data_IF_038218562950
#
_entry.id   IF_038218562950
#
_cell.length_a   1.000
_cell.length_b   1.000
_cell.length_c   1.000
_cell.angle_alpha   90.00
_cell.angle_beta   90.00
_cell.angle_gamma   90.00
#
_symmetry.space_group_name_H-M   'P 1'
#
loop_
_entity.id
_entity.type
_entity.pdbx_description
1 polymer ?
#
# COMPACT_ATOMS: atom_id res chain seq x y z
N UNK A 1 4.73 64.97 124.71
CA UNK A 1 4.92 65.81 126.43
C UNK A 1 4.21 66.97 126.27
N UNK A 2 3.09 67.19 127.48
CA UNK A 2 2.56 67.60 127.43
C UNK A 2 1.29 67.11 128.81
N UNK A 3 2.16 67.05 130.19
CA UNK A 3 1.70 66.77 131.24
C UNK A 3 0.51 67.60 131.85
N UNK A 4 -0.68 67.22 132.39
CA UNK A 4 -1.73 68.06 132.40
C UNK A 4 -1.53 68.76 133.70
N UNK A 5 -1.54 70.03 133.82
CA UNK A 5 -1.30 70.75 135.18
C UNK A 5 -2.59 70.73 135.97
N UNK A 6 -2.68 70.65 137.33
CA UNK A 6 -3.76 70.36 138.17
C UNK A 6 -4.48 68.67 137.83
N UNK A 7 -4.81 68.00 138.37
CA UNK A 7 -5.11 68.30 140.12
C UNK A 7 -5.02 67.08 141.44
N UNK A 8 -4.16 67.84 142.22
CA UNK A 8 -3.82 66.95 143.79
C UNK A 8 -2.42 66.44 143.41
N UNK A 9 -1.48 66.59 143.87
CA UNK A 9 -0.17 65.77 143.80
C UNK A 9 0.11 64.57 144.72
N UNK A 10 -1.38 64.09 145.57
CA UNK A 10 -1.13 63.14 146.69
C UNK A 10 -2.52 61.96 146.40
N UNK A 11 -2.84 61.38 145.06
CA UNK A 11 -3.92 60.65 144.93
C UNK A 11 -2.89 60.03 143.72
N UNK A 12 -2.45 58.52 143.77
CA UNK A 12 -2.38 57.94 142.55
C UNK A 12 -3.51 57.74 141.90
N UNK A 13 -3.37 57.84 140.13
CA UNK A 13 -4.22 57.22 139.77
C UNK A 13 -4.53 55.92 138.97
N UNK A 14 -5.25 55.01 139.54
CA UNK A 14 -5.22 53.66 139.60
C UNK A 14 -6.13 53.00 138.20
N UNK A 15 -7.21 54.00 137.63
CA UNK A 15 -7.74 53.31 136.58
C UNK A 15 -8.41 54.51 135.71
N UNK A 16 -7.92 53.74 134.60
CA UNK A 16 -8.34 54.22 133.05
C UNK A 16 -9.56 54.10 132.54
N UNK A 17 -10.96 54.34 131.85
CA UNK A 17 -11.56 54.16 131.20
C UNK A 17 -11.59 54.87 129.85
N UNK A 18 -11.58 54.68 128.63
CA UNK A 18 -12.35 54.98 127.12
C UNK A 18 -13.17 54.59 126.26
N UNK A 19 -13.77 55.68 125.49
CA UNK A 19 -13.72 54.78 124.73
C UNK A 19 -13.95 55.80 123.38
N UNK A 20 -14.42 55.11 122.23
CA UNK A 20 -13.88 55.73 120.79
C UNK A 20 -15.86 55.84 120.58
N UNK A 21 -16.33 57.16 120.81
CA UNK A 21 -17.77 57.58 120.43
C UNK A 21 -17.63 57.19 119.02
N UNK A 22 -18.60 56.71 118.32
CA UNK A 22 -19.15 56.03 116.78
C UNK A 22 -18.81 54.50 116.68
N UNK A 23 -17.87 54.16 117.56
CA UNK A 23 -17.50 52.24 117.31
C UNK A 23 -17.66 51.78 118.47
N UNK A 24 -17.12 52.37 119.43
CA UNK A 24 -17.42 51.76 120.77
C UNK A 24 -18.63 51.23 121.70
N UNK A 25 -19.31 50.41 121.98
CA UNK A 25 -20.93 50.58 122.70
C UNK A 25 -20.52 51.02 123.89
N UNK A 26 -19.92 50.68 124.71
CA UNK A 26 -19.16 50.77 126.50
C UNK A 26 -17.81 51.20 126.17
N UNK A 27 -18.04 51.27 127.68
CA UNK A 27 -16.80 52.02 128.41
C UNK A 27 -15.66 50.76 128.13
N UNK A 28 -14.61 51.15 127.38
CA UNK A 28 -13.25 49.74 127.60
C UNK A 28 -12.64 50.56 129.31
N UNK A 29 -12.05 49.66 130.06
CA UNK A 29 -11.34 49.98 130.95
C UNK A 29 -10.22 49.26 130.48
N UNK A 30 -9.08 50.16 131.46
CA UNK A 30 -7.74 49.59 131.30
C UNK A 30 -6.85 50.05 132.51
N UNK A 31 -5.93 48.95 132.82
CA UNK A 31 -5.01 49.31 134.19
C UNK A 31 -3.76 49.59 133.12
N UNK A 32 -3.95 49.94 132.13
CA UNK A 32 -2.56 50.40 131.39
C UNK A 32 -2.49 52.08 130.78
N UNK A 33 -1.71 52.63 131.63
CA UNK A 33 -2.38 53.94 131.12
C UNK A 33 -2.38 54.73 129.98
N UNK A 34 -1.38 54.15 128.61
CA UNK A 34 -1.10 54.81 127.86
C UNK A 34 -0.99 54.26 126.25
N UNK A 35 -2.44 52.83 126.13
CA UNK A 35 -2.16 52.12 125.03
C UNK A 35 -3.73 51.76 125.11
N UNK A 36 -4.67 52.42 123.43
CA UNK A 36 -5.59 51.86 122.91
C UNK A 36 -5.31 51.03 121.55
N UNK A 37 -6.14 50.40 121.18
CA UNK A 37 -5.95 49.69 119.84
C UNK A 37 -7.11 49.37 118.70
N UNK A 38 -7.20 50.26 117.83
CA UNK A 38 -8.20 49.97 116.99
C UNK A 38 -7.92 49.17 115.90
N UNK A 39 -8.55 48.57 115.45
CA UNK A 39 -7.81 47.75 113.52
C UNK A 39 -9.56 48.03 112.96
N UNK A 40 -9.03 48.01 111.78
CA UNK A 40 -9.89 48.11 110.25
C UNK A 40 -10.83 49.00 111.22
N UNK A 41 -10.75 50.47 111.65
CA UNK A 41 -11.66 51.56 111.76
C UNK A 41 -12.46 51.78 110.57
N UNK A 42 -13.52 51.90 110.41
CA UNK A 42 -14.10 52.04 109.28
C UNK A 42 -14.23 54.07 108.88
N UNK A 43 -14.55 54.11 107.56
CA UNK A 43 -14.29 55.63 107.13
C UNK A 43 -15.68 56.25 108.08
N UNK A 44 -15.19 57.32 108.72
CA UNK A 44 -15.76 58.08 109.69
C UNK A 44 -15.55 58.80 111.29
N UNK A 45 -16.39 59.71 111.37
CA UNK A 45 -16.02 60.68 112.11
C UNK A 45 -16.32 59.88 113.76
N UNK A 46 -15.12 60.35 114.51
CA UNK A 46 -14.94 59.23 115.91
C UNK A 46 -14.38 60.26 116.94
N UNK A 47 -14.86 59.82 118.03
CA UNK A 47 -14.69 61.58 119.32
C UNK A 47 -13.87 60.27 120.88
N UNK A 48 -12.68 59.99 120.62
CA UNK A 48 -11.77 59.27 121.70
C UNK A 48 -11.99 60.11 122.84
N UNK A 49 -12.95 59.63 124.32
CA UNK A 49 -13.32 59.76 125.38
C UNK A 49 -12.50 59.25 126.14
N UNK A 50 -12.10 60.03 127.09
CA UNK A 50 -11.02 59.61 128.34
C UNK A 50 -11.50 59.70 129.34
N UNK A 51 -11.48 58.93 130.50
CA UNK A 51 -11.88 59.22 131.86
C UNK A 51 -10.73 58.79 133.04
N UNK A 52 -10.38 59.57 133.58
CA UNK A 52 -9.35 59.07 134.79
C UNK A 52 -10.00 58.79 136.58
N UNK A 53 -9.74 57.68 136.89
CA UNK A 53 -10.09 57.46 138.82
C UNK A 53 -8.79 57.79 139.63
N UNK A 54 -9.08 58.54 140.57
CA UNK A 54 -7.94 58.46 141.87
C UNK A 54 -8.00 57.32 142.33
N UNK A 55 -6.96 57.62 143.47
CA UNK A 55 -7.00 55.77 144.60
C UNK A 55 -7.67 55.29 145.13
N UNK A 56 -8.98 56.27 145.22
CA UNK A 56 -10.27 55.97 146.11
C UNK A 56 -10.96 55.13 145.44
N UNK A 57 -10.56 54.91 143.80
CA UNK A 57 -11.56 54.51 143.35
C UNK A 57 -13.02 55.32 142.39
N UNK A 58 -12.82 56.89 142.89
CA UNK A 58 -13.83 58.18 142.39
C UNK A 58 -13.35 58.37 141.07
N UNK A 59 -14.28 58.42 140.00
CA UNK A 59 -14.12 58.60 138.99
C UNK A 59 -14.12 60.58 138.57
N UNK A 60 -13.27 61.36 137.58
CA UNK A 60 -13.43 62.57 137.48
C UNK A 60 -14.37 62.89 136.69
N UNK A 61 -15.32 63.85 137.04
CA UNK A 61 -16.05 64.28 136.34
C UNK A 61 -16.41 65.03 134.99
N UNK A 62 -15.01 65.76 134.58
CA UNK A 62 -13.92 65.85 133.15
C UNK A 62 -14.16 64.79 132.31
N UNK A 63 -14.35 64.39 131.28
CA UNK A 63 -14.18 63.97 130.49
C UNK A 63 -13.65 64.18 129.12
N UNK A 64 -12.19 64.14 129.17
CA UNK A 64 -11.03 64.44 128.30
C UNK A 64 -11.85 64.24 126.52
N UNK A 65 -11.87 64.68 125.48
CA UNK A 65 -11.87 64.26 124.25
C UNK A 65 -11.39 64.67 122.98
N UNK A 66 -10.82 63.76 121.53
CA UNK A 66 -10.22 63.93 120.95
C UNK A 66 -11.10 63.57 119.04
N UNK A 67 -11.46 64.52 118.80
CA UNK A 67 -11.68 64.32 117.35
C UNK A 67 -10.69 63.66 116.49
N UNK A 68 -11.16 62.21 116.19
CA UNK A 68 -10.52 61.27 115.07
C UNK A 68 -11.12 61.27 113.55
N UNK A 69 -10.80 61.78 112.04
CA UNK A 69 -11.23 61.77 111.08
C UNK A 69 -10.65 60.55 110.26
N UNK A 70 -11.42 59.37 110.08
CA UNK A 70 -10.69 58.40 109.42
C UNK A 70 -11.41 58.40 107.79
N UNK A 71 -10.85 58.67 106.46
CA UNK A 71 -11.18 59.06 105.30
C UNK A 71 -11.13 57.93 104.43
N UNK A 72 -12.46 57.87 103.74
CA UNK A 72 -12.31 56.18 103.04
C UNK A 72 -11.14 55.92 101.76
N UNK A 73 -10.69 55.23 101.47
CA UNK A 73 -9.61 54.26 100.89
C UNK A 73 -9.97 55.24 99.62
N UNK A 74 -8.81 55.83 99.04
CA UNK A 74 -9.25 56.52 97.38
C UNK A 74 -10.06 55.75 96.61
N UNK A 75 -9.72 54.35 96.63
CA UNK A 75 -10.36 53.43 95.57
C UNK A 75 -11.94 53.35 95.61
N UNK A 76 -12.33 53.15 97.12
CA UNK A 76 -13.75 53.36 97.27
C UNK A 76 -14.39 54.82 96.81
N UNK A 77 -13.73 55.50 96.25
CA UNK A 77 -14.60 56.80 96.16
C UNK A 77 -15.52 56.88 94.47
N UNK A 78 -16.33 57.52 94.27
CA UNK A 78 -17.03 57.49 93.26
C UNK A 78 -15.91 57.87 91.97
N UNK A 79 -15.14 58.21 92.25
CA UNK A 79 -14.55 58.65 91.14
C UNK A 79 -13.56 57.94 90.66
N UNK A 80 -12.69 56.79 92.10
CA UNK A 80 -11.74 55.58 91.22
C UNK A 80 -12.94 54.71 90.89
N UNK A 81 -13.93 54.45 91.09
CA UNK A 81 -14.87 53.99 90.06
C UNK A 81 -15.53 54.22 88.54
N UNK A 82 -15.83 55.48 88.80
CA UNK A 82 -15.44 56.17 87.22
C UNK A 82 -14.42 56.12 86.49
N UNK A 83 -13.44 56.20 87.09
CA UNK A 83 -11.66 55.92 85.93
C UNK A 83 -11.42 54.64 86.04
N UNK A 84 -11.92 53.86 86.55
CA UNK A 84 -12.21 52.30 86.79
C UNK A 84 -12.55 51.94 85.33
N UNK A 85 -13.95 52.46 85.17
CA UNK A 85 -14.94 52.20 84.13
C UNK A 85 -14.45 52.84 83.07
N UNK A 86 -14.20 54.09 82.98
CA UNK A 86 -13.42 54.69 81.90
C UNK A 86 -12.06 53.88 81.13
N UNK A 87 -10.95 53.36 81.89
CA UNK A 87 -9.99 52.56 81.53
C UNK A 87 -10.49 50.97 80.74
N UNK A 88 -11.36 50.46 81.71
CA UNK A 88 -11.94 49.75 80.59
C UNK A 88 -12.50 49.57 79.78
N UNK A 89 -13.51 50.56 79.46
CA UNK A 89 -14.28 50.86 78.34
C UNK A 89 -13.12 51.44 77.40
N UNK A 90 -11.75 52.07 77.55
CA UNK A 90 -10.72 52.71 76.42
C UNK A 90 -10.36 51.26 75.93
N UNK A 91 -9.61 50.59 76.98
CA UNK A 91 -8.97 49.03 76.60
C UNK A 91 -10.19 48.17 75.68
N UNK A 92 -11.51 48.11 76.00
CA UNK A 92 -12.72 47.98 74.93
C UNK A 92 -12.39 48.35 73.49
N UNK A 93 -12.78 49.75 73.73
CA UNK A 93 -12.67 50.47 72.83
C UNK A 93 -11.31 50.39 72.04
N UNK A 94 -10.34 50.26 72.47
CA UNK A 94 -8.95 50.01 71.54
C UNK A 94 -9.05 48.98 70.78
N UNK A 95 -9.29 47.46 71.50
CA UNK A 95 -9.14 46.30 71.29
C UNK A 95 -10.51 46.12 69.98
N UNK A 96 -11.40 46.79 70.04
CA UNK A 96 -12.37 46.89 69.14
C UNK A 96 -12.33 47.27 67.78
N UNK A 97 -11.36 48.58 67.82
CA UNK A 97 -10.52 49.49 66.81
C UNK A 97 -9.77 48.80 66.27
N UNK A 98 -8.89 47.88 67.04
CA UNK A 98 -8.01 47.11 66.31
C UNK A 98 -8.18 45.75 65.15
N UNK A 99 -9.56 45.11 65.96
CA UNK A 99 -9.99 44.18 65.44
C UNK A 99 -10.83 44.18 64.51
N UNK A 100 -11.08 45.43 64.41
CA UNK A 100 -12.19 46.53 62.84
C UNK A 100 -10.84 46.57 61.68
N UNK A 101 -10.03 46.99 62.71
CA UNK A 101 -8.50 47.36 61.08
C UNK A 101 -8.00 46.17 60.99
N UNK A 102 -7.91 44.95 61.62
CA UNK A 102 -7.31 43.53 61.38
C UNK A 102 -8.49 43.26 60.34
N UNK A 103 -9.66 43.35 60.31
CA UNK A 103 -10.74 42.64 60.00
C UNK A 103 -10.34 43.58 58.33
N UNK A 104 -10.66 45.02 57.80
CA UNK A 104 -10.79 45.23 57.16
C UNK A 104 -8.76 45.09 55.84
N UNK A 105 -8.06 44.82 57.13
CA UNK A 105 -7.06 44.70 56.41
C UNK A 105 -6.74 43.06 55.69
N UNK A 106 -7.26 41.79 56.28
CA UNK A 106 -8.05 40.42 55.95
C UNK A 106 -9.08 40.75 54.28
N UNK A 107 -10.22 41.33 54.77
CA UNK A 107 -11.02 41.57 53.89
C UNK A 107 -10.30 41.89 52.37
N UNK A 108 -9.43 43.34 52.78
CA UNK A 108 -8.57 43.75 51.23
C UNK A 108 -7.92 42.69 50.77
N UNK A 109 -6.64 42.21 51.50
CA UNK A 109 -6.10 40.99 51.29
C UNK A 109 -6.86 39.61 50.16
N UNK A 110 -8.03 39.66 50.50
CA UNK A 110 -8.96 38.60 50.26
C UNK A 110 -9.70 38.74 49.06
N UNK A 111 -10.10 40.01 48.79
CA UNK A 111 -10.53 40.58 47.41
C UNK A 111 -9.20 40.84 46.51
N UNK A 112 -8.17 41.24 46.83
CA UNK A 112 -7.20 41.13 46.25
C UNK A 112 -6.63 39.81 45.29
N UNK A 113 -6.83 38.77 46.46
CA UNK A 113 -6.54 37.46 46.13
C UNK A 113 -7.46 37.26 45.15
N UNK A 114 -9.10 37.39 45.24
CA UNK A 114 -10.17 36.82 44.60
C UNK A 114 -10.02 37.51 43.06
N UNK A 115 -9.60 38.67 43.17
CA UNK A 115 -9.55 39.57 42.00
C UNK A 115 -8.67 38.66 41.22
N UNK A 116 -7.31 38.03 41.58
CA UNK A 116 -5.93 37.79 40.80
C UNK A 116 -6.57 35.89 40.79
N UNK A 117 -6.84 35.73 41.25
CA UNK A 117 -7.31 34.40 40.86
C UNK A 117 -8.52 34.08 39.85
N UNK A 118 -9.53 35.07 39.98
CA UNK A 118 -10.39 35.56 38.82
C UNK A 118 -9.85 36.18 37.35
N UNK A 119 -8.91 36.44 37.21
CA UNK A 119 -7.87 37.53 36.29
C UNK A 119 -7.38 35.29 35.83
N UNK A 120 -6.31 34.90 36.52
CA UNK A 120 -5.65 33.66 36.30
C UNK A 120 -6.21 32.94 35.17
N UNK A 121 -8.02 32.67 36.56
CA UNK A 121 -8.92 31.32 35.79
C UNK A 121 -9.37 32.13 34.44
N UNK A 122 -9.84 33.09 34.52
CA UNK A 122 -10.38 34.05 33.30
C UNK A 122 -9.04 33.72 32.00
N UNK A 123 -8.00 33.94 32.08
CA UNK A 123 -6.81 33.67 30.79
C UNK A 123 -6.65 32.76 30.56
N UNK A 124 -6.56 31.44 31.67
CA UNK A 124 -6.43 30.41 31.43
C UNK A 124 -8.06 29.41 30.53
N UNK A 125 -8.87 30.51 31.06
CA UNK A 125 -9.96 29.66 30.17
C UNK A 125 -10.38 30.63 28.58
N UNK A 126 -9.37 31.34 28.62
CA UNK A 126 -9.77 32.20 27.33
C UNK A 126 -8.51 30.86 26.56
N UNK A 127 -7.48 31.26 26.97
CA UNK A 127 -6.05 30.25 26.26
C UNK A 127 -6.74 28.32 26.23
N UNK A 128 -7.67 28.11 27.05
CA UNK A 128 -8.24 26.75 27.13
C UNK A 128 -9.53 26.84 25.84
N UNK A 129 -10.02 27.98 25.44
CA UNK A 129 -10.75 28.33 24.27
C UNK A 129 -10.26 28.06 23.05
N UNK A 130 -9.09 29.13 22.83
CA UNK A 130 -7.98 28.74 21.76
C UNK A 130 -7.68 27.98 21.25
N UNK A 131 -7.14 26.79 22.52
CA UNK A 131 -6.87 25.42 22.25
C UNK A 131 -7.90 24.48 21.78
N UNK A 132 -8.88 24.52 21.90
CA UNK A 132 -10.22 23.69 21.70
C UNK A 132 -10.39 24.37 20.25
N UNK A 133 -10.19 25.52 19.58
CA UNK A 133 -11.04 25.62 18.02
C UNK A 133 -9.41 25.29 17.09
N UNK A 134 -8.39 25.44 17.74
CA UNK A 134 -7.11 24.52 17.25
C UNK A 134 -7.25 23.58 16.91
N UNK A 135 -7.90 22.67 18.07
CA UNK A 135 -8.06 20.87 18.13
C UNK A 135 -9.60 21.14 16.53
N UNK A 136 -10.15 21.58 16.72
CA UNK A 136 -11.51 21.17 15.85
C UNK A 136 -10.88 21.41 14.35
N UNK A 137 -10.14 22.60 14.54
CA UNK A 137 -9.64 22.65 12.55
C UNK A 137 -8.77 21.57 12.52
N UNK A 138 -7.52 21.11 13.36
CA UNK A 138 -7.04 20.02 13.19
C UNK A 138 -7.65 18.60 12.76
N UNK A 139 -8.83 18.48 13.43
CA UNK A 139 -9.59 17.41 13.18
C UNK A 139 -10.24 17.27 12.07
N UNK A 140 -10.65 18.24 11.25
CA UNK A 140 -11.09 18.63 10.28
C UNK A 140 -9.90 18.23 9.26
N UNK A 141 -8.75 18.79 8.93
CA UNK A 141 -7.79 18.66 8.44
C UNK A 141 -7.56 17.59 8.01
N UNK A 142 -7.21 16.68 9.17
CA UNK A 142 -7.24 14.87 9.57
C UNK A 142 -8.10 14.48 8.56
N UNK A 143 -9.47 14.88 8.97
CA UNK A 143 -10.50 14.04 8.13
C UNK A 143 -10.21 13.94 6.77
N UNK A 144 -9.94 15.38 6.42
CA UNK A 144 -9.82 15.46 4.78
C UNK A 144 -8.73 14.32 4.11
N UNK A 145 -7.58 14.49 4.55
CA UNK A 145 -6.55 13.84 4.39
C UNK A 145 -6.43 12.16 4.46
N UNK A 146 -7.50 12.05 5.70
CA UNK A 146 -7.61 10.53 5.34
C UNK A 146 -9.01 9.99 4.63
N UNK A 147 -9.53 11.11 4.01
CA UNK A 147 -10.80 10.80 2.79
C UNK A 147 -9.76 10.72 1.31
N UNK A 148 -8.70 11.85 1.09
CA UNK A 148 -7.94 11.79 0.52
C UNK A 148 -7.28 10.29 -0.12
N UNK A 149 -6.96 10.01 1.34
CA UNK A 149 -5.61 8.90 1.21
C UNK A 149 -6.34 7.54 0.77
N UNK A 150 -7.93 8.03 1.17
CA UNK A 150 -8.20 6.26 1.27
C UNK A 150 -8.90 6.29 -0.22
N UNK A 151 -9.09 7.52 -1.11
CA UNK A 151 -9.72 7.53 -2.36
C UNK A 151 -8.36 7.18 -2.96
N UNK A 152 -7.17 7.73 -3.01
CA UNK A 152 -5.59 7.12 -3.41
C UNK A 152 -5.38 5.98 -3.19
N UNK A 153 -5.84 5.30 -1.94
CA UNK A 153 -5.27 4.28 -2.03
C UNK A 153 -6.73 2.70 -2.65
N UNK A 154 -7.25 3.21 -2.67
CA UNK A 154 -8.46 2.56 -3.94
C UNK A 154 -7.90 3.06 -5.60
N UNK A 155 -8.14 3.71 -5.73
CA UNK A 155 -7.09 4.30 -7.39
C UNK A 155 -6.09 3.29 -7.49
N UNK A 156 -4.99 3.13 -6.23
CA UNK A 156 -3.63 2.88 -6.55
C UNK A 156 -4.01 0.94 -6.41
N UNK A 157 -5.04 0.59 -5.98
CA UNK A 157 -5.46 -0.74 -5.68
C UNK A 157 -6.21 -1.29 -7.37
N UNK A 158 -6.75 -0.48 -7.82
CA UNK A 158 -7.37 -0.59 -9.11
C UNK A 158 -6.29 -0.83 -10.36
N UNK A 159 -5.17 0.18 -9.94
CA UNK A 159 -4.11 0.61 -10.82
C UNK A 159 -3.42 -0.82 -11.01
N UNK A 160 -3.34 -1.20 -9.72
CA UNK A 160 -2.02 -2.79 -9.60
C UNK A 160 -2.92 -3.85 -10.66
N UNK A 161 -4.27 -3.88 -9.88
CA UNK A 161 -4.87 -4.99 -10.76
C UNK A 161 -4.82 -5.03 -11.96
N UNK A 162 -5.14 -3.78 -12.76
CA UNK A 162 -5.38 -3.16 -14.18
C UNK A 162 -4.41 -3.86 -14.63
N UNK A 163 -3.21 -3.67 -13.76
CA UNK A 163 -1.58 -3.74 -14.39
C UNK A 163 -0.92 -5.32 -14.66
N UNK A 164 -1.90 -6.03 -13.48
CA UNK A 164 -1.49 -7.07 -13.24
C UNK A 164 -1.87 -8.12 -14.58
N UNK A 165 -3.32 -7.49 -14.46
CA UNK A 165 -4.10 -8.30 -15.94
C UNK A 165 -3.44 -8.33 -17.25
N UNK A 166 -2.98 -7.02 -17.61
CA UNK A 166 -2.15 -6.86 -18.89
C UNK A 166 -1.04 -7.45 -18.62
N UNK A 167 -0.31 -7.34 -17.43
CA UNK A 167 1.04 -8.61 -17.42
C UNK A 167 0.84 -9.85 -17.81
N UNK A 168 -0.41 -10.23 -17.05
CA UNK A 168 -0.72 -12.12 -17.51
C UNK A 168 -1.46 -12.53 -18.94
N UNK A 169 -1.89 -11.48 -19.23
CA UNK A 169 -2.03 -10.99 -20.82
C UNK A 169 -1.14 -11.37 -21.62
N UNK A 170 -0.13 -10.51 -22.09
CA UNK A 170 1.60 -10.15 -21.99
C UNK A 170 2.29 -11.59 -22.03
N UNK A 171 2.20 -11.97 -21.10
CA UNK A 171 2.99 -13.01 -21.13
C UNK A 171 2.79 -14.20 -21.68
N UNK A 172 1.26 -14.59 -21.82
CA UNK A 172 0.23 -15.44 -22.73
C UNK A 172 0.85 -15.33 -24.07
N UNK A 173 0.61 -14.00 -24.31
CA UNK A 173 0.59 -13.91 -26.14
C UNK A 173 2.22 -14.01 -25.99
N UNK A 174 3.30 -13.61 -25.26
CA UNK A 174 4.79 -13.98 -25.44
C UNK A 174 4.97 -15.32 -25.43
N UNK A 175 4.57 -16.47 -24.76
CA UNK A 175 4.45 -17.66 -24.95
C UNK A 175 4.16 -17.93 -26.08
N UNK A 176 3.07 -17.92 -26.35
CA UNK A 176 2.27 -18.57 -27.70
C UNK A 176 3.11 -17.86 -28.62
N UNK A 177 3.75 -16.83 -29.00
CA UNK A 177 4.65 -16.35 -29.67
C UNK A 177 6.04 -16.77 -30.09
N UNK A 178 6.56 -17.46 -28.78
CA UNK A 178 8.04 -17.58 -28.59
C UNK A 178 7.57 -19.38 -29.06
N UNK A 179 6.33 -20.31 -28.74
CA UNK A 179 6.84 -21.46 -29.32
C UNK A 179 5.84 -21.57 -30.98
N UNK A 180 5.18 -20.64 -31.67
CA UNK A 180 5.67 -20.27 -32.85
C UNK A 180 6.90 -20.47 -33.23
N UNK A 181 7.95 -19.64 -32.88
CA UNK A 181 9.44 -18.99 -32.92
C UNK A 181 9.98 -20.16 -33.33
N UNK A 182 9.69 -20.67 -31.88
CA UNK A 182 10.50 -22.19 -31.99
C UNK A 182 10.17 -23.36 -32.97
N UNK A 183 8.95 -23.89 -33.36
CA UNK A 183 8.26 -25.13 -34.18
C UNK A 183 8.65 -24.45 -35.55
N UNK A 184 8.86 -23.12 -35.94
CA UNK A 184 9.44 -22.78 -37.21
C UNK A 184 10.99 -23.02 -37.02
N UNK A 185 11.55 -22.37 -36.48
CA UNK A 185 13.50 -22.57 -35.63
C UNK A 185 13.96 -23.92 -36.42
N UNK A 186 12.53 -24.67 -35.50
CA UNK A 186 12.81 -26.52 -35.61
C UNK A 186 12.76 -27.17 -37.12
N UNK A 187 11.85 -26.50 -38.02
CA UNK A 187 11.09 -26.96 -39.09
C UNK A 187 12.48 -26.63 -40.05
N UNK A 188 12.65 -25.24 -39.86
CA UNK A 188 14.14 -24.81 -40.65
C UNK A 188 15.53 -25.46 -40.67
N UNK A 189 15.89 -25.38 -39.52
CA UNK A 189 16.98 -26.57 -39.28
C UNK A 189 16.89 -27.63 -39.60
N UNK A 190 15.67 -28.44 -39.47
CA UNK A 190 15.57 -30.42 -40.03
C UNK A 190 15.59 -29.72 -41.46
N UNK A 191 14.99 -28.74 -42.43
CA UNK A 191 14.98 -28.45 -43.89
C UNK A 191 16.13 -28.31 -44.32
N UNK A 192 16.93 -27.58 -44.07
CA UNK A 192 18.63 -27.11 -44.01
C UNK A 192 19.60 -28.48 -44.21
N UNK A 193 19.13 -29.23 -43.15
CA UNK A 193 20.18 -30.69 -42.82
C UNK A 193 19.72 -31.41 -44.14
N UNK A 194 18.35 -31.27 -44.05
CA UNK A 194 17.84 -32.56 -45.32
C UNK A 194 18.38 -32.11 -46.47
N UNK A 195 18.21 -30.61 -47.00
CA UNK A 195 18.78 -30.32 -47.98
C UNK A 195 20.82 -30.64 -48.12
N UNK A 196 21.05 -30.91 -46.82
CA UNK A 196 23.11 -30.91 -47.25
C UNK A 196 23.19 -32.47 -47.55
N UNK A 197 22.17 -33.14 -46.44
CA UNK A 197 21.76 -34.75 -47.69
C UNK A 197 21.73 -34.68 -48.93
N UNK A 198 20.76 -33.89 -49.27
CA UNK A 198 20.39 -34.12 -50.80
C UNK A 198 21.23 -33.61 -51.76
N UNK A 199 21.71 -32.83 -51.71
CA UNK A 199 23.32 -32.07 -52.32
C UNK A 199 24.49 -33.47 -52.35
N UNK A 200 24.35 -33.77 -51.44
CA UNK A 200 25.91 -34.61 -50.97
C UNK A 200 26.02 -35.83 -51.96
N UNK A 201 24.80 -36.67 -51.95
CA UNK A 201 24.86 -37.56 -52.86
C UNK A 201 25.36 -37.03 -54.25
N UNK A 202 24.34 -36.08 -54.76
CA UNK A 202 24.63 -36.32 -56.56
C UNK A 202 26.01 -35.45 -56.69
N UNK A 203 26.58 -34.47 -55.68
CA UNK A 203 27.61 -34.02 -56.04
C UNK A 203 28.72 -35.04 -55.89
N UNK A 204 28.74 -36.73 -54.89
CA UNK A 204 29.44 -37.48 -54.70
C UNK A 204 29.97 -38.61 -55.67
N UNK A 205 28.72 -38.41 -56.22
CA UNK A 205 28.23 -39.15 -57.62
C UNK A 205 29.17 -38.69 -58.53
N UNK A 206 28.78 -37.28 -58.79
CA UNK A 206 29.56 -36.59 -59.96
C UNK A 206 30.96 -36.94 -60.08
N UNK A 207 31.48 -36.57 -58.48
CA UNK A 207 33.11 -36.44 -58.43
C UNK A 207 33.50 -37.83 -58.37
N UNK A 208 33.21 -38.44 -57.98
CA UNK A 208 33.31 -40.34 -58.58
C UNK A 208 33.01 -41.25 -59.81
N UNK A 209 32.20 -40.32 -60.23
CA UNK A 209 32.15 -41.11 -61.72
C UNK A 209 33.08 -39.95 -62.66
N UNK A 210 33.28 -38.87 -62.35
CA UNK A 210 33.88 -38.15 -63.21
C UNK A 210 35.44 -38.03 -62.95
N UNK A 211 36.02 -38.59 -62.02
CA UNK A 211 37.44 -39.70 -61.64
C UNK A 211 37.67 -40.71 -62.08
N UNK A 212 36.38 -41.62 -62.46
CA UNK A 212 36.41 -42.82 -63.28
C UNK A 212 36.55 -42.49 -64.67
N UNK A 213 35.86 -41.17 -65.37
CA UNK A 213 35.54 -40.85 -66.37
C UNK A 213 37.35 -40.94 -66.89
N UNK A 214 38.18 -39.89 -65.87
CA UNK A 214 39.42 -39.35 -66.22
C UNK A 214 40.38 -40.24 -65.74
N UNK A 215 40.20 -41.25 -65.77
CA UNK A 215 41.34 -42.57 -65.89
C UNK A 215 41.20 -43.35 -67.30
N UNK A 216 42.76 -43.74 -67.29
CA UNK A 216 43.26 -44.45 -68.77
C UNK A 216 42.89 -45.94 -69.20
N UNK A 217 41.92 -46.38 -68.73
CA UNK A 217 42.04 -47.77 -69.13
C UNK A 217 39.82 -47.91 -69.09
N UNK A 218 39.47 -46.93 -70.15
CA UNK A 218 38.51 -46.86 -70.59
C UNK A 218 37.60 -47.26 -72.09
N UNK A 219 36.46 -48.11 -72.39
CA UNK A 219 36.49 -47.97 -73.64
C UNK A 219 35.04 -47.00 -73.38
N UNK A 220 35.05 -46.50 -75.18
CA UNK A 220 34.37 -45.02 -75.47
C UNK A 220 32.85 -45.55 -74.98
N UNK A 221 32.13 -46.66 -74.98
CA UNK A 221 31.11 -47.33 -74.27
C UNK A 221 30.80 -46.59 -72.96
N UNK A 222 31.83 -47.37 -71.95
CA UNK A 222 31.78 -47.01 -70.88
C UNK A 222 32.35 -45.80 -70.19
N UNK A 223 32.77 -44.51 -71.11
CA UNK A 223 32.79 -43.16 -70.86
C UNK A 223 31.66 -42.62 -70.89
N UNK A 224 30.92 -42.94 -72.09
CA UNK A 224 29.63 -42.36 -72.05
C UNK A 224 28.60 -42.72 -71.55
N UNK A 225 28.62 -43.61 -70.96
CA UNK A 225 27.73 -44.40 -69.78
C UNK A 225 28.10 -43.39 -68.27
N UNK A 226 29.07 -43.53 -68.11
CA UNK A 226 29.52 -42.14 -66.97
C UNK A 226 29.37 -40.89 -66.75
N UNK A 227 29.72 -40.34 -68.43
CA UNK A 227 29.27 -39.52 -68.83
C UNK A 227 28.09 -38.93 -68.66
N UNK A 228 26.88 -39.74 -69.05
CA UNK A 228 25.27 -39.48 -69.04
C UNK A 228 25.01 -39.48 -67.37
N UNK A 229 25.95 -40.58 -66.55
CA UNK A 229 25.39 -40.43 -65.03
C UNK A 229 25.90 -39.18 -64.51
N UNK A 230 27.01 -38.61 -64.86
CA UNK A 230 27.46 -37.20 -64.36
C UNK A 230 26.07 -36.33 -64.82
N UNK A 231 25.97 -36.50 -65.63
CA UNK A 231 24.68 -35.33 -66.49
C UNK A 231 23.60 -35.03 -65.72
N UNK A 232 23.08 -36.64 -65.68
CA UNK A 232 21.89 -36.88 -65.10
C UNK A 232 21.87 -36.24 -63.68
N UNK A 233 23.06 -36.53 -62.86
CA UNK A 233 22.90 -35.79 -61.62
C UNK A 233 23.52 -34.59 -61.03
N UNK A 234 24.03 -34.17 -61.94
CA UNK A 234 24.34 -32.54 -62.16
C UNK A 234 23.11 -31.69 -62.50
N UNK A 235 22.09 -32.58 -63.05
CA UNK A 235 20.68 -31.74 -63.65
C UNK A 235 19.68 -32.16 -62.38
N UNK A 236 20.21 -33.26 -61.74
CA UNK A 236 19.28 -33.43 -60.35
C UNK A 236 19.49 -32.69 -59.55
N UNK A 237 21.14 -31.96 -59.33
CA UNK A 237 21.48 -30.97 -58.61
C UNK A 237 20.97 -29.43 -58.72
N UNK A 238 20.93 -29.46 -59.94
CA UNK A 238 20.10 -27.64 -60.47
C UNK A 238 18.69 -27.88 -59.85
N UNK A 239 17.90 -28.95 -60.23
CA UNK A 239 16.50 -29.06 -59.64
C UNK A 239 16.66 -28.85 -58.37
N UNK A 240 17.07 -29.42 -57.57
CA UNK A 240 17.47 -29.31 -56.24
C UNK A 240 17.63 -28.32 -55.44
N UNK A 241 18.80 -27.35 -55.96
CA UNK A 241 18.86 -26.07 -55.87
C UNK A 241 17.69 -25.06 -56.20
N UNK A 242 17.45 -25.26 -56.96
CA UNK A 242 16.01 -24.25 -57.85
C UNK A 242 14.83 -24.56 -56.60
N UNK A 243 14.43 -25.93 -56.57
CA UNK A 243 13.28 -26.51 -55.31
C UNK A 243 13.67 -25.12 -54.11
N UNK A 244 15.16 -25.19 -53.16
CA UNK A 244 15.23 -24.70 -52.37
C UNK A 244 15.13 -22.94 -52.72
N UNK A 245 16.02 -22.47 -53.57
CA UNK A 245 15.17 -21.24 -53.76
C UNK A 245 14.31 -20.94 -53.77
N UNK A 246 12.76 -21.77 -54.29
CA UNK A 246 11.92 -21.63 -54.20
C UNK A 246 11.04 -21.26 -52.75
N UNK A 247 11.66 -22.48 -52.42
CA UNK A 247 11.01 -22.40 -50.91
C UNK A 247 11.64 -21.55 -49.92
N UNK A 248 12.76 -21.17 -50.34
CA UNK A 248 13.12 -20.14 -49.60
C UNK A 248 12.67 -18.46 -49.58
N UNK A 249 12.30 -18.21 -51.07
CA UNK A 249 11.50 -17.21 -51.52
C UNK A 249 10.13 -17.27 -50.84
N UNK A 250 9.92 -18.38 -50.67
CA UNK A 250 8.34 -18.58 -49.94
C UNK A 250 8.48 -18.03 -48.83
N UNK A 251 9.35 -18.87 -48.13
CA UNK A 251 9.55 -18.60 -46.46
C UNK A 251 9.93 -17.12 -46.76
N UNK A 252 10.45 -16.40 -46.79
CA UNK A 252 10.74 -14.66 -46.44
C UNK A 252 9.97 -13.92 -47.47
N UNK A 253 8.61 -14.46 -47.93
CA UNK A 253 7.31 -13.68 -48.80
C UNK A 253 8.19 -13.00 -49.70
N UNK A 254 9.23 -13.37 -50.92
CA UNK A 254 10.11 -12.54 -51.84
C UNK A 254 9.08 -14.03 -52.71
N UNK A 255 8.27 -14.69 -53.10
CA UNK A 255 8.17 -15.27 -53.89
C UNK A 255 6.93 -14.51 -54.44
N UNK A 256 6.94 -13.96 -55.97
CA UNK A 256 6.10 -12.50 -56.49
C UNK A 256 5.34 -13.81 -57.05
N UNK A 257 4.24 -14.16 -57.27
CA UNK A 257 3.46 -14.60 -58.36
C UNK A 257 3.22 -13.31 -59.59
N UNK A 258 3.94 -14.36 -60.34
CA UNK A 258 3.80 -13.25 -62.00
C UNK A 258 2.04 -13.76 -62.20
N UNK A 259 1.75 -12.78 -62.64
CA UNK A 259 0.30 -12.76 -63.39
C UNK A 259 0.03 -13.07 -65.13
N UNK A 260 0.04 -13.52 -65.79
CA UNK A 260 -0.06 -13.80 -66.84
C UNK A 260 -1.55 -14.40 -67.49
N UNK A 261 -2.17 -13.82 -68.57
CA UNK A 261 -3.20 -14.88 -69.06
C UNK A 261 -2.68 -16.22 -69.76
N UNK A 262 -3.47 -17.11 -69.41
CA UNK A 262 -2.83 -18.56 -70.48
C UNK A 262 -3.87 -19.40 -70.48
N UNK A 263 -4.08 -20.14 -71.58
CA UNK A 263 -4.79 -21.46 -71.13
C UNK A 263 -4.66 -22.52 -71.01
N UNK A 264 -5.68 -23.11 -69.99
CA UNK A 264 -5.30 -24.27 -69.43
C UNK A 264 -5.13 -25.40 -70.04
N UNK A 265 -5.96 -25.77 -71.21
CA UNK A 265 -5.55 -26.33 -72.36
C UNK A 265 -4.30 -27.07 -72.71
N UNK A 266 -3.89 -25.69 -73.26
CA UNK A 266 -2.49 -25.67 -73.67
C UNK A 266 -1.45 -25.88 -72.72
N UNK A 267 -1.97 -25.48 -71.77
CA UNK A 267 -0.68 -26.02 -70.72
C UNK A 267 -0.37 -27.52 -70.27
N UNK A 268 -1.62 -27.53 -70.18
CA UNK A 268 -2.30 -29.52 -69.75
C UNK A 268 -1.29 -29.91 -70.81
N UNK A 269 -1.63 -30.32 -72.41
CA UNK A 269 -1.56 -30.94 -73.58
C UNK A 269 0.05 -30.32 -74.10
N UNK A 270 0.68 -29.33 -73.41
CA UNK A 270 2.55 -29.01 -73.11
C UNK A 270 2.85 -30.05 -72.24
N UNK A 271 2.34 -30.10 -70.98
CA UNK A 271 2.68 -30.91 -70.13
C UNK A 271 2.50 -32.53 -70.91
N UNK A 272 1.47 -32.99 -71.20
CA UNK A 272 1.10 -34.72 -71.77
C UNK A 272 1.99 -34.51 -72.67
N UNK A 273 2.85 -33.68 -73.97
CA UNK A 273 3.48 -33.95 -75.35
C UNK A 273 4.77 -34.18 -74.36
N UNK A 274 5.02 -33.19 -73.55
CA UNK A 274 6.61 -33.14 -72.94
C UNK A 274 6.62 -34.59 -72.22
N UNK A 275 5.62 -35.17 -71.34
CA UNK A 275 6.31 -36.63 -70.62
C UNK A 275 5.89 -38.09 -70.72
N UNK A 276 4.60 -37.86 -72.27
CA UNK A 276 4.38 -38.97 -72.98
C UNK A 276 5.02 -39.92 -73.44
N UNK A 277 6.25 -39.27 -73.74
CA UNK A 277 7.70 -40.28 -74.75
C UNK A 277 8.76 -40.34 -74.02
N UNK A 278 8.40 -40.06 -72.30
CA UNK A 278 9.67 -40.56 -71.33
C UNK A 278 9.82 -42.41 -71.17
N UNK A 279 10.98 -42.61 -71.40
CA UNK A 279 11.04 -44.25 -70.88
C UNK A 279 10.30 -44.81 -69.53
N UNK A 280 10.49 -44.06 -68.78
CA UNK A 280 9.92 -44.66 -67.59
C UNK A 280 7.85 -44.77 -67.96
N UNK A 281 7.48 -43.93 -68.67
CA UNK A 281 5.96 -44.97 -69.20
C UNK A 281 6.29 -45.37 -70.08
N UNK A 282 6.79 -46.10 -70.86
CA UNK A 282 7.08 -46.72 -72.17
C UNK A 282 7.47 -48.37 -71.67
N UNK A 283 8.83 -47.80 -70.62
CA UNK A 283 9.18 -49.36 -70.17
C UNK A 283 8.40 -49.92 -68.78
N UNK A 284 6.82 -49.43 -68.40
CA UNK A 284 6.40 -49.40 -67.26
C UNK A 284 4.88 -49.88 -68.31
N UNK A 285 4.73 -49.54 -69.45
CA UNK A 285 4.00 -50.00 -69.94
C UNK A 285 2.23 -48.89 -69.67
N UNK A 286 2.94 -47.68 -68.75
CA UNK A 286 1.61 -46.92 -68.58
C UNK A 286 0.66 -46.42 -69.26
N UNK A 287 -0.46 -46.43 -69.35
CA UNK A 287 -1.30 -45.75 -70.51
C UNK A 287 -1.78 -44.43 -69.82
N UNK A 288 -0.66 -43.21 -70.49
CA UNK A 288 -0.65 -41.76 -69.97
C UNK A 288 -2.10 -41.18 -70.53
N UNK A 289 -2.81 -40.72 -69.93
CA UNK A 289 -4.25 -39.79 -70.62
C UNK A 289 -4.17 -38.59 -70.10
N UNK A 290 -4.63 -37.71 -70.69
CA UNK A 290 -4.95 -36.01 -70.32
C UNK A 290 -6.68 -35.61 -70.48
N UNK A 291 -7.33 -35.32 -69.59
CA UNK A 291 -9.12 -34.95 -69.32
C UNK A 291 -9.07 -33.76 -69.16
N UNK A 292 -9.37 -33.22 -70.32
CA UNK A 292 -9.49 -31.44 -70.17
C UNK A 292 -11.23 -30.78 -70.67
N UNK A 293 -11.27 -30.45 -69.48
CA UNK A 293 -12.56 -29.67 -69.28
C UNK A 293 -12.86 -28.56 -70.59
N UNK A 294 -14.04 -27.95 -70.48
CA UNK A 294 -13.98 -26.93 -71.55
C UNK A 294 -12.87 -25.64 -71.56
N UNK A 295 -12.70 -25.26 -72.55
CA UNK A 295 -11.45 -24.41 -73.06
C UNK A 295 -11.67 -23.40 -72.27
N UNK A 296 -10.62 -22.85 -70.73
CA UNK A 296 -10.70 -21.86 -70.55
C UNK A 296 -9.25 -21.05 -70.01
N UNK A 297 -8.98 -19.48 -70.07
CA UNK A 297 -8.14 -18.99 -70.10
C UNK A 297 -8.10 -18.49 -68.59
N UNK A 298 -7.12 -18.53 -68.04
CA UNK A 298 -6.86 -18.08 -66.04
C UNK A 298 -6.31 -16.99 -66.71
N UNK A 299 -6.29 -15.76 -65.60
CA UNK A 299 -5.17 -14.84 -65.37
C UNK A 299 -4.15 -15.42 -63.83
N UNK A 300 -3.18 -15.85 -64.18
CA UNK A 300 -2.99 -16.35 -62.73
C UNK A 300 -1.09 -17.02 -63.12
N UNK A 301 -0.11 -17.04 -62.48
CA UNK A 301 1.45 -17.56 -62.59
C UNK A 301 1.19 -19.04 -63.78
N UNK A 302 1.11 -19.13 -64.80
CA UNK A 302 1.86 -19.73 -65.84
C UNK A 302 2.50 -20.82 -65.74
N UNK A 303 3.82 -20.52 -64.94
CA UNK A 303 5.03 -21.36 -64.46
C UNK A 303 4.73 -21.90 -63.18
N UNK A 304 4.23 -21.53 -62.13
CA UNK A 304 3.54 -21.92 -61.08
C UNK A 304 2.99 -22.82 -60.85
N UNK A 305 1.65 -23.03 -62.20
CA UNK A 305 0.88 -24.15 -62.28
C UNK A 305 1.62 -25.23 -63.11
N UNK A 306 2.43 -24.54 -63.95
CA UNK A 306 3.16 -25.97 -64.74
C UNK A 306 3.85 -26.69 -63.51
N UNK A 307 4.63 -25.72 -62.85
CA UNK A 307 5.52 -26.85 -61.83
C UNK A 307 4.39 -27.64 -60.70
N UNK A 308 3.14 -26.94 -60.24
CA UNK A 308 2.58 -27.67 -59.59
C UNK A 308 1.97 -29.18 -59.97
N UNK A 309 1.45 -29.05 -61.49
CA UNK A 309 0.91 -30.21 -61.93
C UNK A 309 1.99 -30.95 -62.15
N UNK A 310 2.99 -30.70 -62.82
CA UNK A 310 4.34 -31.38 -63.40
C UNK A 310 4.62 -32.55 -61.90
N UNK A 311 4.54 -31.76 -60.45
CA UNK A 311 5.03 -32.21 -59.39
C UNK A 311 4.18 -33.60 -59.14
N UNK A 312 2.97 -33.12 -59.26
CA UNK A 312 1.66 -34.43 -59.50
C UNK A 312 1.94 -35.38 -59.88
N UNK A 313 2.10 -34.88 -61.61
CA UNK A 313 2.23 -36.04 -62.27
C UNK A 313 3.50 -36.94 -62.37
N UNK A 314 4.80 -36.30 -62.20
CA UNK A 314 6.26 -36.90 -62.04
C UNK A 314 5.84 -37.83 -60.50
N UNK A 315 5.25 -37.68 -59.85
CA UNK A 315 5.09 -38.58 -58.52
C UNK A 315 4.17 -40.18 -59.10
N UNK A 316 2.97 -39.44 -59.91
CA UNK A 316 2.09 -40.67 -59.83
C UNK A 316 2.84 -41.91 -61.29
N UNK A 317 3.46 -41.00 -62.09
CA UNK A 317 4.25 -41.70 -62.77
C UNK A 317 5.21 -42.96 -61.93
N UNK A 318 6.01 -42.17 -61.00
CA UNK A 318 7.27 -43.16 -60.25
C UNK A 318 6.56 -44.12 -58.77
N UNK A 319 5.46 -43.42 -58.69
CA UNK A 319 4.42 -44.82 -58.15
C UNK A 319 3.83 -45.68 -58.40
N UNK A 320 3.40 -45.85 -59.85
CA UNK A 320 2.44 -46.51 -60.84
C UNK A 320 3.57 -47.52 -61.38
N UNK A 321 4.03 -48.61 -61.40
CA UNK A 321 4.75 -49.60 -61.79
C UNK A 321 4.20 -49.76 -62.77
N UNK A 322 2.79 -50.21 -62.85
CA UNK A 322 1.68 -51.03 -64.34
C UNK A 322 0.26 -50.31 -64.31
N UNK A 323 -0.17 -50.03 -64.92
CA UNK A 323 -1.62 -49.45 -65.20
C UNK A 323 -2.03 -47.77 -65.90
N UNK A 324 -2.51 -47.50 -65.14
CA UNK A 324 -3.32 -45.98 -65.91
C UNK A 324 -2.47 -44.77 -64.80
N UNK A 325 -1.87 -43.72 -65.23
CA UNK A 325 -1.90 -42.33 -64.99
C UNK A 325 -2.76 -41.17 -65.50
N UNK A 326 -3.75 -40.65 -65.08
CA UNK A 326 -4.65 -39.58 -65.69
C UNK A 326 -4.62 -38.75 -64.99
N UNK A 327 -4.33 -37.05 -65.48
CA UNK A 327 -4.43 -35.94 -65.06
C UNK A 327 -5.28 -34.97 -66.07
N UNK A 328 -5.85 -34.13 -65.68
CA UNK A 328 -6.98 -32.91 -65.68
C UNK A 328 -7.26 -31.83 -64.89
N UNK A 329 -8.15 -31.54 -65.31
CA UNK A 329 -8.80 -30.29 -64.64
C UNK A 329 -10.42 -30.65 -64.83
N UNK A 330 -11.35 -30.05 -64.06
CA UNK A 330 -12.73 -29.88 -64.34
C UNK A 330 -13.14 -28.51 -63.82
N UNK A 331 -13.92 -28.28 -64.51
CA UNK A 331 -15.03 -26.93 -64.06
C UNK A 331 -16.18 -27.21 -63.14
N UNK A 332 -16.86 -26.79 -61.69
CA UNK A 332 -17.90 -26.39 -61.14
C UNK A 332 -18.61 -25.29 -61.27
N UNK A 333 -19.30 -24.95 -62.40
CA UNK A 333 -20.18 -23.66 -61.87
C UNK A 333 -21.12 -24.05 -60.16
N UNK A 334 -20.80 -22.64 -59.34
CA UNK A 334 -22.56 -22.67 -58.38
C UNK A 334 -23.24 -22.00 -59.18
N UNK A 335 -24.09 -22.98 -59.54
CA UNK A 335 -25.17 -22.61 -60.71
C UNK A 335 -24.84 -22.44 -62.17
N UNK A 336 -26.17 -22.69 -62.75
CA UNK A 336 -26.17 -22.91 -64.19
C UNK A 336 -26.01 -21.96 -65.45
N UNK A 337 -24.93 -21.17 -65.04
CA UNK A 337 -24.28 -20.27 -66.03
C UNK A 337 -23.28 -20.77 -66.58
N UNK A 338 -23.28 -20.82 -68.23
CA UNK A 338 -22.21 -21.26 -68.53
C UNK A 338 -21.62 -19.48 -69.32
N UNK A 339 -20.46 -19.61 -68.57
CA UNK A 339 -19.31 -18.09 -68.94
C UNK A 339 -18.16 -19.05 -69.26
N UNK A 340 -18.05 -18.23 -70.30
CA UNK A 340 -16.58 -18.67 -70.83
C UNK A 340 -15.23 -17.69 -70.65
N UNK A 341 -15.42 -16.75 -70.21
CA UNK A 341 -13.72 -15.78 -69.39
C UNK A 341 -13.97 -15.23 -68.24
N UNK A 342 -12.83 -15.47 -67.01
CA UNK A 342 -12.94 -14.96 -65.66
C UNK A 342 -11.31 -14.74 -65.98
N UNK A 343 -11.55 -13.10 -65.20
CA UNK A 343 -10.37 -12.51 -63.87
C UNK A 343 -10.63 -13.50 -62.62
N UNK A 344 -9.41 -13.98 -61.77
CA UNK A 344 -9.64 -14.51 -60.54
C UNK A 344 -9.38 -13.00 -59.57
N UNK A 345 -10.11 -12.73 -58.91
CA UNK A 345 -10.01 -11.58 -58.08
C UNK A 345 -10.76 -11.83 -56.76
N UNK A 346 -10.12 -11.57 -55.65
CA UNK A 346 -10.52 -11.84 -54.33
C UNK A 346 -11.86 -12.13 -53.70
N UNK A 347 -13.26 -11.83 -54.46
CA UNK A 347 -14.43 -12.16 -53.95
C UNK A 347 -15.01 -14.10 -54.61
N UNK A 348 -15.81 -14.42 -53.83
CA UNK A 348 -16.38 -15.64 -53.80
C UNK A 348 -16.71 -16.05 -55.76
N UNK A 349 -16.15 -16.66 -56.00
CA UNK A 349 -15.89 -16.59 -57.34
C UNK A 349 -17.02 -17.94 -57.70
N UNK A 350 -17.89 -17.74 -59.11
CA UNK A 350 -19.07 -18.26 -59.19
C UNK A 350 -18.23 -19.74 -59.63
N UNK A 351 -17.58 -20.40 -59.83
CA UNK A 351 -17.03 -21.08 -60.14
C UNK A 351 -15.81 -22.23 -59.20
N UNK A 352 -15.67 -23.40 -59.63
CA UNK A 352 -14.39 -24.12 -58.49
C UNK A 352 -13.81 -24.81 -59.99
N UNK A 353 -12.60 -24.50 -59.51
CA UNK A 353 -11.51 -25.38 -60.85
C UNK A 353 -11.26 -26.13 -59.73
N UNK A 354 -11.01 -27.81 -60.26
CA UNK A 354 -10.70 -28.45 -59.78
C UNK A 354 -9.41 -29.26 -60.55
N UNK A 355 -8.63 -29.15 -59.96
CA UNK A 355 -7.17 -29.98 -60.46
C UNK A 355 -6.82 -31.35 -60.03
N UNK A 356 -7.13 -32.77 -60.81
CA UNK A 356 -6.42 -33.70 -60.35
C UNK A 356 -5.02 -34.33 -61.23
N UNK A 357 -4.84 -35.46 -60.71
CA UNK A 357 -4.25 -36.42 -60.79
C UNK A 357 -4.39 -37.80 -60.39
N UNK A 358 -5.05 -38.55 -61.25
CA UNK A 358 -5.01 -40.05 -60.61
C UNK A 358 -4.45 -41.21 -61.17
N UNK A 359 -3.71 -41.79 -60.62
CA UNK A 359 -2.94 -42.66 -60.69
C UNK A 359 -3.48 -44.08 -59.90
N UNK A 360 -2.99 -45.40 -61.09
CA UNK A 360 -3.38 -46.94 -60.36
C UNK A 360 -1.82 -47.27 -59.49
N UNK A 361 -1.25 -46.73 -58.91
CA UNK A 361 0.12 -47.19 -58.07
C UNK A 361 -0.60 -47.74 -56.75
N UNK A 362 0.67 -48.04 -56.27
CA UNK A 362 0.73 -48.30 -54.74
C UNK A 362 -0.27 -47.36 -53.86
N UNK A 363 -0.98 -46.17 -53.88
CA UNK A 363 -1.83 -45.54 -53.46
C UNK A 363 -1.01 -44.78 -52.05
N UNK A 364 -1.88 -43.78 -51.45
CA UNK A 364 -1.71 -43.46 -49.99
C UNK A 364 -1.71 -43.86 -48.81
N UNK A 365 -1.65 -44.40 -47.67
CA UNK A 365 -2.23 -45.10 -46.43
C UNK A 365 -3.03 -43.55 -45.69
N UNK A 366 -3.78 -43.98 -45.34
CA UNK A 366 -4.73 -42.75 -44.44
C UNK A 366 -3.49 -41.84 -43.57
N UNK A 367 -3.55 -42.64 -42.89
CA UNK A 367 -1.94 -41.86 -42.24
C UNK A 367 -0.95 -41.15 -42.33
N UNK A 368 -0.33 -41.26 -43.59
CA UNK A 368 0.48 -40.84 -44.41
C UNK A 368 -0.09 -39.47 -44.72
N UNK A 369 -1.63 -38.84 -44.74
CA UNK A 369 -2.06 -37.91 -45.93
C UNK A 369 -1.60 -37.03 -44.77
N UNK A 370 -1.53 -36.55 -43.93
CA UNK A 370 -1.49 -35.00 -43.59
C UNK A 370 0.42 -34.97 -43.27
N UNK A 371 0.76 -36.49 -43.45
CA UNK A 371 2.39 -36.49 -43.11
C UNK A 371 3.40 -36.16 -44.72
N UNK A 372 2.72 -35.95 -45.58
CA UNK A 372 3.36 -36.74 -46.91
C UNK A 372 3.70 -35.00 -47.54
N UNK A 373 2.79 -34.08 -47.26
CA UNK A 373 2.88 -32.73 -47.48
C UNK A 373 3.99 -31.84 -46.68
N UNK A 374 4.55 -32.49 -45.56
CA UNK A 374 5.22 -32.30 -44.75
C UNK A 374 6.60 -32.37 -44.90
N UNK A 375 7.73 -31.39 -45.38
CA UNK A 375 8.95 -31.04 -46.22
C UNK A 375 9.85 -32.61 -44.69
N UNK A 376 9.37 -32.45 -43.75
CA UNK A 376 10.37 -33.35 -42.49
C UNK A 376 9.96 -34.95 -42.70
N UNK A 377 8.66 -35.22 -43.40
CA UNK A 377 8.76 -37.23 -43.38
C UNK A 377 8.57 -37.62 -44.46
N UNK A 378 9.27 -36.92 -45.85
CA UNK A 378 10.49 -37.44 -46.66
C UNK A 378 11.51 -37.95 -46.48
N UNK A 379 11.71 -37.19 -45.23
CA UNK A 379 13.32 -37.52 -44.17
C UNK A 379 12.95 -38.92 -44.07
N UNK A 380 12.01 -39.57 -43.34
CA UNK A 380 12.04 -40.80 -42.43
C UNK A 380 11.85 -41.44 -43.23
N UNK A 381 11.06 -41.76 -44.81
CA UNK A 381 11.38 -42.72 -45.48
C UNK A 381 12.56 -42.82 -45.97
N UNK A 382 13.41 -41.69 -46.43
CA UNK A 382 14.42 -41.99 -47.13
C UNK A 382 15.75 -42.80 -46.23
N UNK A 383 15.65 -41.95 -44.91
CA UNK A 383 16.47 -42.95 -43.43
C UNK A 383 16.12 -44.33 -43.27
N UNK A 384 14.75 -44.64 -43.34
CA UNK A 384 14.45 -46.49 -43.48
C UNK A 384 14.92 -46.75 -44.77
N UNK A 385 15.15 -46.11 -45.60
CA UNK A 385 15.33 -47.56 -46.73
C UNK A 385 17.11 -47.10 -47.10
N UNK A 386 18.28 -46.23 -46.74
CA UNK A 386 19.07 -46.60 -46.13
C UNK A 386 19.74 -47.16 -45.21
N UNK A 387 18.64 -47.25 -43.70
CA UNK A 387 18.96 -48.43 -42.39
C UNK A 387 18.54 -49.21 -43.05
N UNK A 388 17.98 -49.78 -44.11
CA UNK A 388 18.02 -51.55 -43.77
C UNK A 388 17.09 -51.93 -43.24
N UNK A 389 16.40 -51.11 -42.40
CA UNK A 389 14.90 -51.52 -41.73
C UNK A 389 13.69 -52.11 -42.51
N UNK A 390 14.07 -53.36 -43.05
CA UNK A 390 12.34 -53.86 -43.32
C UNK A 390 11.96 -54.06 -42.06
N UNK A 391 10.43 -53.71 -42.71
CA UNK A 391 9.34 -54.11 -41.65
C UNK A 391 9.01 -55.51 -41.84
#
# INVERSE_FOLDING_TARGET
>A
MNSLPWIIPNQKITYIKYKLQGFDKDWNYSKNFNLASYTNLPAGDYTFMLQVANSDGIWNDEVLSLKIIVVPPWWKTIIARILFTLIIANIVFFSFRVRINVLKKQKKKLEELVKERTEEVRMKNDELSEKYDEIVTQEEEIREQAEELRALSEKLRDTNRNLAEKVKERTIELENALGKAEDSQKLISSFLSNFSHEIRTPLNAIMGFSQIVGGEELTEEKKGHYADIVEQNVQSLLLQIDSIMDVAKLHTGQYVLKNNLFSLSDLYIRIYNELKNRSKIIDKSISFEVNLAKEIEIKSDSDAFKGLIYNLVENAIKYTEQGKVEFGYRIEFEQNTEITQFEISNKESPFRLFLFVNDTGIGIPKESHEIIFDPSEKLKIQIKKFTGEQG
#
